data_IF_082983143257
#
_entry.id   IF_082983143257
#
_cell.length_a   1.000
_cell.length_b   1.000
_cell.length_c   1.000
_cell.angle_alpha   90.00
_cell.angle_beta   90.00
_cell.angle_gamma   90.00
#
_symmetry.space_group_name_H-M   'P 1'
#
loop_
_entity.id
_entity.type
_entity.pdbx_description
1 polymer ?
#
# COMPACT_ATOMS: atom_id res chain seq x y z
N UNK A 1 10.77 12.16 14.06
CA UNK A 1 10.75 10.79 13.97
C UNK A 1 11.60 10.39 15.09
N UNK A 2 11.74 9.72 16.12
CA UNK A 2 12.58 8.84 16.83
C UNK A 2 13.29 7.83 15.51
N UNK A 3 14.87 8.44 15.98
CA UNK A 3 15.86 8.31 14.57
C UNK A 3 15.77 6.28 14.27
N UNK A 4 15.42 5.96 15.87
CA UNK A 4 15.39 4.95 15.56
C UNK A 4 14.48 3.70 14.68
N UNK A 5 13.21 4.27 14.80
CA UNK A 5 12.01 3.81 14.18
C UNK A 5 12.17 3.51 12.58
N UNK A 6 12.19 2.17 12.31
CA UNK A 6 12.31 1.90 11.02
C UNK A 6 12.92 2.18 10.39
N UNK A 7 14.40 1.99 10.61
CA UNK A 7 15.61 1.73 10.76
C UNK A 7 16.08 1.56 9.16
N UNK A 8 15.46 0.15 8.55
CA UNK A 8 15.94 -0.02 7.41
C UNK A 8 14.48 -0.56 6.82
N UNK A 9 14.47 -0.51 5.48
CA UNK A 9 13.78 -1.01 4.88
C UNK A 9 14.12 -1.34 3.34
N UNK A 10 14.00 -2.07 2.55
CA UNK A 10 13.66 -2.51 1.11
C UNK A 10 12.57 -3.04 0.57
N UNK A 11 12.18 -2.46 -0.42
CA UNK A 11 10.75 -3.07 -1.60
C UNK A 11 11.96 -3.79 -2.88
N UNK A 12 11.22 -4.51 -3.07
CA UNK A 12 11.43 -5.72 -4.73
C UNK A 12 10.57 -5.70 -5.46
N UNK A 13 9.84 -5.11 -6.27
CA UNK A 13 9.54 -5.55 -7.60
C UNK A 13 10.16 -6.98 -8.51
N UNK A 14 9.05 -7.71 -8.93
CA UNK A 14 9.72 -9.11 -9.50
C UNK A 14 8.42 -10.11 -10.04
N UNK A 15 8.63 -11.40 -9.78
CA UNK A 15 8.20 -12.09 -10.89
C UNK A 15 7.52 -13.36 -9.46
N UNK A 16 6.87 -13.67 -8.76
CA UNK A 16 6.16 -15.19 -7.73
C UNK A 16 5.73 -16.40 -9.03
N UNK A 17 6.34 -17.01 -8.79
CA UNK A 17 6.18 -18.76 -9.06
C UNK A 17 5.86 -19.22 -8.41
N UNK A 18 4.75 -20.48 -8.40
CA UNK A 18 4.67 -21.49 -7.53
C UNK A 18 2.97 -22.04 -7.18
N UNK A 19 2.98 -22.74 -5.93
CA UNK A 19 1.63 -23.41 -5.48
C UNK A 19 1.30 -22.74 -4.34
N UNK A 20 -0.04 -22.51 -4.53
CA UNK A 20 -1.19 -22.05 -2.82
C UNK A 20 -1.80 -23.12 -2.81
N UNK A 21 -1.99 -23.77 -1.76
CA UNK A 21 -2.58 -24.48 -0.99
C UNK A 21 -3.30 -23.44 0.29
N UNK A 22 -5.07 -23.45 -0.05
CA UNK A 22 -6.19 -22.62 0.76
C UNK A 22 -7.27 -23.47 0.35
N UNK A 23 -8.23 -23.86 1.19
CA UNK A 23 -9.60 -24.65 1.83
C UNK A 23 -9.40 -25.46 0.74
N UNK A 24 -8.45 -26.14 0.58
CA UNK A 24 -8.68 -27.54 0.02
C UNK A 24 -8.48 -27.28 -1.26
N UNK A 25 -8.27 -26.46 -2.12
CA UNK A 25 -7.57 -26.00 -3.26
C UNK A 25 -6.78 -25.64 -3.81
N UNK A 26 -6.13 -26.05 -4.78
CA UNK A 26 -4.41 -25.61 -5.29
C UNK A 26 -4.49 -24.87 -6.59
N UNK A 27 -3.87 -23.74 -6.39
CA UNK A 27 -3.44 -22.38 -7.26
C UNK A 27 -2.31 -22.54 -8.08
N UNK A 28 -1.89 -23.19 -8.84
CA UNK A 28 -0.95 -22.59 -9.74
C UNK A 28 -0.48 -20.99 -9.81
N UNK A 29 0.34 -20.63 -9.30
CA UNK A 29 0.91 -18.80 -9.22
C UNK A 29 2.06 -18.77 -10.43
N UNK A 30 1.51 -17.82 -11.14
CA UNK A 30 2.95 -17.28 -11.99
C UNK A 30 2.55 -15.90 -12.16
N UNK A 31 2.70 -15.16 -11.51
CA UNK A 31 2.47 -13.43 -11.66
C UNK A 31 3.44 -12.60 -11.01
N UNK A 32 2.75 -11.01 -10.96
CA UNK A 32 3.54 -10.25 -10.85
C UNK A 32 3.58 -10.34 -8.96
N UNK A 33 5.26 -9.81 -8.62
CA UNK A 33 5.10 -9.53 -7.10
C UNK A 33 5.61 -8.31 -6.36
N UNK A 34 5.54 -7.74 -5.26
CA UNK A 34 6.23 -6.99 -4.73
C UNK A 34 6.39 -7.63 -3.14
N UNK A 35 8.15 -7.27 -2.82
CA UNK A 35 8.45 -7.60 -1.67
C UNK A 35 8.93 -6.46 -0.88
N UNK A 36 7.75 -5.70 0.18
CA UNK A 36 8.08 -5.17 1.30
C UNK A 36 8.65 -6.01 2.21
N UNK A 37 10.21 -5.27 2.56
CA UNK A 37 10.76 -5.62 4.19
C UNK A 37 11.37 -4.61 5.28
N UNK A 38 10.67 -4.58 6.41
CA UNK A 38 11.41 -3.32 7.06
C UNK A 38 12.17 -4.12 8.44
N UNK A 39 12.40 -3.06 9.14
CA UNK A 39 13.07 -3.77 10.34
C UNK A 39 13.53 -2.68 11.28
N UNK A 40 13.80 -2.72 12.81
CA UNK A 40 14.02 -1.70 13.47
C UNK A 40 13.16 -1.35 15.05
N UNK A 41 13.10 -0.64 15.30
CA UNK A 41 11.81 -0.39 16.38
C UNK A 41 10.32 -0.26 15.56
N UNK A 42 9.44 -0.82 15.85
CA UNK A 42 8.06 -0.89 15.55
C UNK A 42 6.72 -0.70 16.17
N UNK A 43 7.06 0.27 17.72
CA UNK A 43 5.98 0.53 17.68
C UNK A 43 4.93 1.66 17.42
N UNK A 44 4.38 0.86 16.50
CA UNK A 44 3.09 1.85 15.43
C UNK A 44 2.00 2.33 16.58
N UNK A 45 1.81 2.09 17.72
CA UNK A 45 0.26 2.02 18.07
C UNK A 45 0.26 3.25 18.78
N UNK A 46 0.88 4.16 19.50
CA UNK A 46 0.96 5.73 18.89
C UNK A 46 1.71 6.31 18.18
N UNK A 47 2.33 5.77 17.59
CA UNK A 47 3.45 6.49 16.66
C UNK A 47 2.82 7.28 15.40
N UNK A 48 1.63 6.66 15.06
CA UNK A 48 0.72 7.09 13.90
C UNK A 48 -0.25 7.58 13.69
N UNK A 49 -1.09 8.47 13.45
CA UNK A 49 -2.35 8.73 13.47
C UNK A 49 -2.99 8.33 11.90
N UNK A 50 -1.65 7.93 10.66
CA UNK A 50 -2.08 7.49 9.89
C UNK A 50 -0.97 7.20 8.81
N UNK A 51 -1.22 6.11 8.10
CA UNK A 51 -0.29 5.34 7.18
C UNK A 51 -0.96 5.18 5.70
N UNK A 52 -0.39 5.61 4.70
CA UNK A 52 -0.76 5.61 3.12
C UNK A 52 0.24 4.72 2.75
N UNK A 53 0.44 3.59 1.80
CA UNK A 53 1.44 2.69 1.05
C UNK A 53 0.78 2.14 -0.55
N UNK A 54 1.26 3.36 -1.28
CA UNK A 54 0.57 2.50 -2.81
C UNK A 54 1.59 1.95 -3.22
N UNK A 55 1.55 0.57 -4.11
CA UNK A 55 2.55 -0.12 -4.72
C UNK A 55 1.84 -0.56 -6.26
N UNK A 56 2.97 -0.94 -6.78
CA UNK A 56 2.34 -1.12 -8.07
C UNK A 56 3.53 -1.89 -9.00
N UNK A 57 3.16 -2.55 -9.84
CA UNK A 57 4.10 -2.97 -10.90
C UNK A 57 3.13 -3.69 -12.01
N UNK A 58 4.02 -3.51 -13.36
CA UNK A 58 3.69 -3.83 -14.57
C UNK A 58 4.96 -4.65 -15.13
N UNK A 59 5.69 -5.47 -14.12
CA UNK A 59 6.83 -6.01 -14.19
C UNK A 59 7.83 -5.03 -14.64
N UNK A 60 8.89 -5.56 -15.20
CA UNK A 60 10.43 -4.89 -15.28
C UNK A 60 9.70 -3.41 -15.97
N UNK A 61 9.36 -2.92 -17.23
CA UNK A 61 8.80 -1.88 -17.64
C UNK A 61 8.70 -0.95 -16.38
N UNK A 62 8.16 -1.20 -15.47
CA UNK A 62 7.42 -0.39 -14.16
C UNK A 62 6.80 -0.58 -12.97
N UNK A 63 7.85 -0.56 -12.00
CA UNK A 63 7.45 -0.56 -10.73
C UNK A 63 6.80 0.91 -9.88
N UNK A 64 6.69 1.22 -8.79
CA UNK A 64 6.29 2.66 -8.00
C UNK A 64 6.09 2.03 -7.02
N UNK A 65 7.00 2.61 -5.56
CA UNK A 65 5.88 2.73 -4.01
C UNK A 65 5.97 4.38 -4.18
N UNK A 66 4.71 4.80 -3.02
CA UNK A 66 4.61 5.88 -2.39
C UNK A 66 4.49 5.87 -0.78
N UNK A 67 5.02 6.51 -0.01
CA UNK A 67 4.69 6.05 1.45
C UNK A 67 4.23 7.48 1.92
N UNK A 68 2.88 7.83 2.69
CA UNK A 68 3.25 8.91 3.71
C UNK A 68 3.01 8.28 5.23
N UNK A 69 3.27 8.98 5.45
CA UNK A 69 3.76 8.42 6.91
C UNK A 69 2.88 9.79 7.93
N UNK A 70 2.00 9.96 8.69
CA UNK A 70 1.63 11.01 9.41
C UNK A 70 1.91 10.42 11.26
N UNK A 71 3.25 10.82 11.38
CA UNK A 71 3.14 11.19 12.27
C UNK A 71 2.81 11.84 14.19
N UNK A 72 2.65 10.83 14.83
CA UNK A 72 1.85 12.10 15.84
C UNK A 72 2.83 12.59 16.71
N UNK A 73 4.18 12.58 17.09
CA UNK A 73 5.27 12.74 17.00
C UNK A 73 5.82 14.02 16.63
N UNK A 74 5.06 15.30 16.97
CA UNK A 74 5.19 16.73 15.97
C UNK A 74 4.25 17.16 14.98
N UNK A 75 3.09 15.99 14.80
CA UNK A 75 1.89 16.34 14.30
C UNK A 75 2.40 16.11 12.69
N UNK A 76 3.48 15.54 12.34
CA UNK A 76 3.79 15.39 11.00
C UNK A 76 3.61 14.48 9.77
N UNK A 77 3.57 14.65 8.20
CA UNK A 77 3.48 14.28 7.31
C UNK A 77 4.75 13.73 6.43
N UNK A 78 5.71 12.85 7.02
CA UNK A 78 6.45 12.39 5.89
C UNK A 78 6.41 11.64 4.85
N UNK A 79 6.91 12.31 3.48
CA UNK A 79 7.04 11.24 2.00
C UNK A 79 7.65 10.93 1.99
N UNK A 80 7.77 9.47 1.27
CA UNK A 80 8.85 8.75 0.75
C UNK A 80 7.96 7.94 -1.06
N UNK A 81 8.74 8.33 -2.11
CA UNK A 81 8.46 7.74 -3.63
C UNK A 81 9.87 7.13 -4.21
N UNK A 82 9.29 5.99 -4.79
CA UNK A 82 10.44 6.07 -6.06
C UNK A 82 9.82 5.02 -7.39
N UNK A 83 10.50 4.97 -8.34
CA UNK A 83 9.66 4.27 -9.23
C UNK A 83 10.98 3.34 -9.62
N UNK A 84 11.07 2.42 -10.47
CA UNK A 84 11.81 0.98 -11.04
C UNK A 84 11.57 0.96 -12.41
N UNK A 85 12.38 0.96 -13.46
CA UNK A 85 12.23 0.64 -14.86
C UNK A 85 13.14 -0.17 -15.11
N UNK A 86 13.25 -0.77 -15.45
CA UNK A 86 14.27 -1.57 -16.53
C UNK A 86 15.61 -1.97 -15.03
N UNK A 87 15.59 -2.41 -13.92
CA UNK A 87 16.29 -2.25 -13.19
C UNK A 87 16.87 -1.04 -12.56
N UNK A 88 16.51 0.07 -12.76
CA UNK A 88 17.22 1.54 -12.76
C UNK A 88 16.06 2.07 -11.68
N UNK A 89 16.12 2.65 -10.65
CA UNK A 89 15.83 3.44 -9.81
C UNK A 89 15.84 4.79 -9.95
N UNK A 90 14.94 5.48 -10.18
CA UNK A 90 14.52 6.79 -9.92
C UNK A 90 13.52 7.43 -8.09
N UNK A 91 14.42 7.90 -7.57
CA UNK A 91 13.52 8.74 -6.31
C UNK A 91 12.19 9.57 -7.05
N UNK A 92 11.53 10.05 -6.10
CA UNK A 92 10.35 11.07 -6.06
C UNK A 92 11.30 12.10 -5.07
N UNK A 93 11.12 13.18 -5.53
CA UNK A 93 11.13 14.33 -4.98
C UNK A 93 10.12 15.08 -4.23
N UNK A 94 8.99 14.74 -4.73
CA UNK A 94 7.05 15.29 -4.56
C UNK A 94 6.59 13.80 -4.57
N UNK A 95 5.62 13.14 -3.51
CA UNK A 95 4.94 12.28 -3.76
C UNK A 95 3.62 13.24 -3.31
N UNK A 96 2.13 13.24 -3.75
CA UNK A 96 0.98 13.54 -3.08
C UNK A 96 -0.10 11.63 -2.97
N UNK A 97 -0.21 11.48 -2.22
CA UNK A 97 -1.41 10.08 -2.16
C UNK A 97 -2.57 10.62 -1.63
N UNK A 98 -3.51 9.79 -2.36
CA UNK A 98 -4.78 9.94 -2.09
C UNK A 98 -5.60 8.61 -2.26
N UNK A 99 -6.21 8.68 -1.07
CA UNK A 99 -7.44 7.29 -0.51
C UNK A 99 -8.52 7.37 -1.01
N UNK A 100 -8.97 6.02 -1.80
CA UNK A 100 -10.77 6.59 -2.38
C UNK A 100 -11.31 5.83 -1.03
N UNK A 101 -11.96 5.95 0.19
CA UNK A 101 -12.23 5.39 1.45
C UNK A 101 -14.07 5.28 1.02
N UNK A 102 -14.48 4.28 2.10
CA UNK A 102 -16.39 4.11 2.40
C UNK A 102 -16.55 4.70 3.38
N UNK A 103 -17.88 4.91 4.07
CA UNK A 103 -18.51 5.88 4.53
C UNK A 103 -17.71 5.06 6.00
N UNK A 104 -17.18 3.75 6.08
CA UNK A 104 -17.02 3.45 7.03
C UNK A 104 -15.55 3.93 7.83
N UNK A 105 -15.01 5.02 6.86
CA UNK A 105 -14.23 5.59 6.94
C UNK A 105 -12.51 4.59 7.19
N UNK A 106 -12.59 3.36 6.53
CA UNK A 106 -11.58 2.50 6.49
C UNK A 106 -11.12 2.25 5.70
N UNK A 107 -12.11 1.13 4.97
CA UNK A 107 -12.45 0.15 3.61
C UNK A 107 -12.09 0.91 2.59
N UNK A 108 -11.32 0.72 1.83
CA UNK A 108 -10.96 1.64 0.37
C UNK A 108 -11.10 0.86 -0.71
N UNK A 109 -11.57 1.96 -1.91
CA UNK A 109 -11.74 1.41 -3.53
C UNK A 109 -10.69 1.32 -4.60
N UNK A 110 -9.93 2.09 -3.43
CA UNK A 110 -8.52 2.56 -4.41
C UNK A 110 -7.91 3.84 -4.24
N UNK A 111 -7.24 4.18 -5.48
CA UNK A 111 -6.66 5.55 -4.89
C UNK A 111 -6.21 6.50 -6.36
N UNK A 112 -5.07 7.37 -6.04
CA UNK A 112 -4.97 7.81 -6.73
C UNK A 112 -3.34 8.52 -6.24
N UNK A 113 -2.18 8.39 -7.15
CA UNK A 113 -0.72 8.82 -6.85
C UNK A 113 -0.12 9.90 -7.49
N UNK A 114 -0.06 11.08 -7.12
CA UNK A 114 1.17 12.14 -8.22
C UNK A 114 2.50 11.74 -7.79
N UNK A 115 3.74 12.23 -8.47
CA UNK A 115 4.70 11.85 -8.04
C UNK A 115 5.24 12.85 -9.12
N UNK A 116 6.88 13.22 -8.59
CA UNK A 116 7.33 13.94 -9.31
C UNK A 116 9.23 13.44 -9.02
N UNK A 117 9.21 12.72 -9.83
CA UNK A 117 10.76 12.39 -9.94
C UNK A 117 11.71 13.18 -9.54
N UNK A 118 13.16 12.94 -9.40
CA UNK A 118 14.15 13.56 -8.97
C UNK A 118 14.50 14.33 -10.54
N UNK A 119 14.71 13.03 -11.73
CA UNK A 119 14.50 13.77 -13.13
C UNK A 119 13.79 15.00 -13.26
N UNK A 120 12.46 15.44 -12.71
CA UNK A 120 11.61 16.17 -13.20
C UNK A 120 10.28 15.85 -13.62
N UNK A 121 10.47 14.24 -14.21
CA UNK A 121 9.39 13.66 -14.95
C UNK A 121 8.22 13.66 -13.62
N UNK A 122 6.84 14.02 -14.19
CA UNK A 122 5.50 14.01 -13.33
C UNK A 122 4.76 12.15 -14.00
N UNK A 123 4.52 12.18 -12.64
CA UNK A 123 3.48 10.37 -13.11
C UNK A 123 2.47 10.96 -12.33
N UNK A 124 1.00 10.78 -12.79
CA UNK A 124 -0.18 10.54 -12.01
C UNK A 124 -0.76 9.38 -12.48
N UNK A 125 -0.92 8.38 -11.60
CA UNK A 125 -1.50 7.25 -11.40
C UNK A 125 -2.96 7.15 -10.97
N UNK A 126 -3.36 6.37 -11.43
CA UNK A 126 -4.98 5.84 -10.69
C UNK A 126 -5.18 4.78 -10.83
N UNK A 127 -5.58 3.93 -9.25
CA UNK A 127 -5.81 3.01 -9.12
C UNK A 127 -7.23 2.50 -8.95
N UNK A 128 -8.15 1.57 -9.49
CA UNK A 128 -8.94 1.18 -9.02
C UNK A 128 -9.16 -0.35 -8.50
N UNK A 129 -10.00 -0.89 -7.80
CA UNK A 129 -10.11 -2.37 -7.25
C UNK A 129 -9.68 -3.11 -8.05
N UNK A 130 -9.24 -3.88 -8.29
CA UNK A 130 -9.59 -5.40 -9.19
C UNK A 130 -10.10 -6.50 -8.24
N UNK A 131 -10.35 -6.19 -6.90
CA UNK A 131 -10.84 -7.57 -6.56
C UNK A 131 -12.38 -6.16 -5.72
N UNK A 132 -13.90 -7.03 -5.53
CA UNK A 132 -14.54 -6.53 -4.51
C UNK A 132 -14.23 -6.02 -3.18
N UNK A 133 -13.61 -7.00 -2.58
CA UNK A 133 -13.40 -6.67 -1.08
C UNK A 133 -12.02 -6.30 -0.51
N UNK A 134 -11.83 -5.23 0.28
CA UNK A 134 -10.31 -5.23 0.98
C UNK A 134 -10.20 -6.33 1.86
N UNK A 135 -8.67 -6.11 2.34
CA UNK A 135 -8.34 -7.38 3.50
C UNK A 135 -8.36 -6.31 4.45
N UNK A 136 -8.69 -6.79 5.49
CA UNK A 136 -8.10 -5.81 7.09
C UNK A 136 -8.15 -6.43 8.05
N UNK A 137 -6.65 -5.57 8.48
CA UNK A 137 -6.15 -7.20 9.46
C UNK A 137 -5.60 -5.80 10.43
N UNK A 138 -5.10 -6.54 11.84
CA UNK A 138 -4.89 -5.41 12.92
C UNK A 138 -3.74 -5.57 13.42
N UNK A 139 -3.05 -4.44 13.17
CA UNK A 139 -1.84 -4.10 13.66
C UNK A 139 -1.56 -3.67 14.93
N UNK A 140 -1.37 -4.09 16.09
CA UNK A 140 -1.43 -2.97 17.23
C UNK A 140 -2.93 -2.11 18.25
N UNK A 141 -4.28 -3.15 17.69
CA UNK A 141 -5.42 -2.20 17.72
C UNK A 141 -5.74 -1.46 16.45
N UNK A 142 -4.81 -1.12 15.29
CA UNK A 142 -5.39 -0.44 14.25
C UNK A 142 -5.28 -1.06 12.81
N UNK A 143 -6.73 -0.56 12.33
CA UNK A 143 -6.88 -1.97 11.17
C UNK A 143 -5.93 -0.87 9.84
N UNK A 144 -4.84 -2.31 9.64
CA UNK A 144 -4.65 -2.05 8.56
C UNK A 144 -5.34 -2.46 7.42
N UNK A 145 -5.79 -2.17 5.87
CA UNK A 145 -6.25 -2.67 5.19
C UNK A 145 -5.57 -2.10 4.04
N UNK A 146 -5.26 -3.26 2.69
CA UNK A 146 -5.71 -3.34 1.72
C UNK A 146 -6.00 -4.02 0.77
N UNK A 147 -6.07 -3.31 -0.26
CA UNK A 147 -7.07 -3.30 -1.33
C UNK A 147 -6.17 -3.74 -2.83
N UNK A 148 -5.99 -4.74 -3.48
CA UNK A 148 -5.57 -5.20 -4.68
C UNK A 148 -6.11 -4.37 -5.87
N UNK A 149 -5.74 -3.92 -6.55
CA UNK A 149 -6.07 -2.88 -7.71
C UNK A 149 -5.39 -3.16 -8.78
N UNK A 150 -5.83 -2.94 -9.62
CA UNK A 150 -5.60 -2.04 -11.28
C UNK A 150 -4.69 -1.23 -11.38
N UNK A 151 -3.82 -0.62 -11.78
CA UNK A 151 -3.69 0.97 -12.24
C UNK A 151 -3.34 1.26 -13.26
N UNK A 152 -3.07 2.28 -14.03
CA UNK A 152 -3.01 3.21 -15.16
C UNK A 152 -2.41 4.55 -14.49
N UNK A 153 -0.95 4.56 -15.40
CA UNK A 153 -0.53 5.69 -15.56
C UNK A 153 -0.82 6.87 -16.88
N UNK A 154 -1.52 7.95 -16.07
CA UNK A 154 -1.97 8.28 -17.55
C UNK A 154 -0.86 8.96 -18.70
N UNK A 155 0.46 9.68 -18.04
CA UNK A 155 1.68 9.96 -19.25
C UNK A 155 2.33 8.83 -20.13
N UNK A 156 2.60 7.78 -19.69
CA UNK A 156 2.59 7.12 -20.42
C UNK A 156 1.98 5.62 -20.83
N UNK A 157 0.32 5.42 -20.45
CA UNK A 157 -0.75 4.43 -20.46
C UNK A 157 -0.06 2.87 -20.10
N UNK A 158 0.45 3.15 -19.00
CA UNK A 158 1.02 1.80 -18.56
C UNK A 158 0.37 1.39 -17.47
N UNK A 159 0.20 0.45 -17.39
CA UNK A 159 -0.88 -0.40 -16.67
C UNK A 159 -0.71 -1.88 -15.90
N UNK A 160 -1.05 -2.04 -14.96
CA UNK A 160 -0.26 -3.32 -14.35
C UNK A 160 -1.30 -3.32 -12.49
N UNK A 161 -0.80 -4.19 -11.89
CA UNK A 161 -1.30 -4.37 -10.04
C UNK A 161 -0.86 -3.85 -9.20
N UNK A 162 -1.69 -2.83 -8.49
CA UNK A 162 -1.00 -2.41 -7.05
C UNK A 162 -1.81 -2.95 -6.55
N UNK A 163 -1.16 -2.77 -4.62
CA UNK A 163 -1.27 -2.76 -4.01
C UNK A 163 -2.11 -1.29 -3.24
N UNK A 164 -3.41 -0.49 -2.59
CA UNK A 164 -3.28 0.36 -2.15
C UNK A 164 -3.62 -0.25 -0.90
N UNK A 165 -2.55 0.44 0.38
CA UNK A 165 -2.61 -0.09 1.82
C UNK A 165 -2.97 1.29 2.10
N UNK A 166 -3.62 1.45 3.35
CA UNK A 166 -4.31 2.33 4.21
C UNK A 166 -4.58 1.88 5.65
N UNK A 167 -3.74 2.30 6.35
CA UNK A 167 -4.02 2.77 8.17
C UNK A 167 -4.55 3.87 8.59
N UNK A 168 -5.44 4.04 9.34
CA UNK A 168 -6.50 5.03 9.39
C UNK A 168 -6.45 4.79 11.35
N UNK A 169 -5.27 5.65 12.04
CA UNK A 169 -5.77 5.69 13.38
C UNK A 169 -6.23 6.98 14.35
N UNK A 170 -7.71 7.36 13.43
CA UNK A 170 -8.12 8.55 14.41
C UNK A 170 -8.56 8.74 15.55
N UNK A 171 -7.81 7.07 16.36
CA UNK A 171 -8.63 6.71 18.30
C UNK A 171 -6.94 6.38 18.89
N UNK A 172 -5.91 6.23 17.88
CA UNK A 172 -4.88 5.74 18.77
C UNK A 172 -4.72 4.41 18.89
N UNK A 173 -4.98 3.40 18.19
CA UNK A 173 -5.26 2.14 18.63
C UNK A 173 -6.43 2.10 19.77
N UNK A 174 -6.71 2.58 20.12
CA UNK A 174 -7.93 2.66 21.93
C UNK A 174 -9.09 1.93 21.76
N UNK A 175 -9.89 1.84 20.03
CA UNK A 175 -10.95 1.09 19.77
C UNK A 175 -10.87 0.95 18.07
N UNK A 176 -11.08 -0.80 18.57
CA UNK A 176 -11.21 -1.57 16.98
C UNK A 176 -12.68 -0.80 16.50
N UNK A 177 -12.92 -0.13 15.06
CA UNK A 177 -14.24 -0.88 14.68
C UNK A 177 -14.68 -1.82 14.05
N UNK A 178 -16.38 -1.71 14.10
CA UNK A 178 -16.70 -2.81 14.43
C UNK A 178 -17.57 -3.61 12.66
N UNK A 179 -18.32 -2.34 12.47
CA UNK A 179 -18.35 -2.27 11.16
C UNK A 179 -17.71 -1.80 10.09
N UNK A 180 -17.64 -2.60 8.83
CA UNK A 180 -16.88 -2.15 7.94
C UNK A 180 -17.90 -2.22 6.22
N UNK A 181 -17.21 -1.28 5.63
CA UNK A 181 -18.50 -2.08 4.01
C UNK A 181 -17.51 -2.35 3.71
N UNK A 182 -17.29 -3.65 2.45
CA UNK A 182 -16.94 -4.03 1.78
C UNK A 182 -15.63 -4.41 2.20
N UNK A 183 -15.11 -4.72 3.54
CA UNK A 183 -14.29 -5.22 4.04
C UNK A 183 -13.87 -6.81 4.69
N UNK A 184 -12.89 -7.42 4.84
CA UNK A 184 -12.84 -8.67 5.16
C UNK A 184 -12.16 -8.86 6.60
N UNK A 185 -12.69 -9.26 7.48
CA UNK A 185 -11.94 -9.27 8.66
C UNK A 185 -11.32 -9.89 9.30
N UNK A 186 -12.01 -11.25 9.13
CA UNK A 186 -12.10 -12.72 10.42
C UNK A 186 -11.25 -13.49 10.03
N UNK A 187 -11.02 -13.99 8.63
CA UNK A 187 -11.19 -15.46 8.03
C UNK A 187 -10.47 -14.95 6.47
N UNK A 188 -9.71 -13.78 6.10
CA UNK A 188 -9.07 -13.08 5.17
C UNK A 188 -10.06 -13.51 3.38
N UNK A 189 -11.12 -14.67 3.78
CA UNK A 189 -11.38 -15.53 2.43
C UNK A 189 -12.95 -14.69 2.85
N UNK A 190 -13.12 -14.66 1.52
CA UNK A 190 -14.71 -14.80 0.64
C UNK A 190 -14.70 -15.72 -0.40
N UNK A 191 -16.04 -16.69 0.21
CA UNK A 191 -16.20 -17.42 -0.88
C UNK A 191 -17.19 -16.45 -1.75
N UNK A 192 -16.57 -16.57 -2.94
CA UNK A 192 -17.57 -15.85 -4.07
C UNK A 192 -18.62 -16.73 -4.52
#
# INVERSE_FOLDING_TARGET
MDEDFATAHFDVPGRVTGELKMAGQTYDIDGLSLRDHAWGNRDWGDSAYGHRWLVGTAGEQFSFIAVSWHATAGDRVANFGWVVRDGAVTLARETDILVLMEVDSCTIRGGRLKMVLTTGEELDIEMEAAAPKASVCWHLGMACVDRICTFKCKQNGVQGFANVESTSNIQLGTRRPRTLVGGVIENGFTPT
#
